data_IF_959682928122
#
_entry.id   IF_959682928122
#
_cell.length_a   1.000
_cell.length_b   1.000
_cell.length_c   1.000
_cell.angle_alpha   90.00
_cell.angle_beta   90.00
_cell.angle_gamma   90.00
#
_symmetry.space_group_name_H-M   'P 1'
#
loop_
_entity.id
_entity.type
_entity.pdbx_description
1 polymer ?
#
# COMPACT_ATOMS: atom_id res chain seq x y z
N UNK A 1 -3.74 25.21 -0.77
CA UNK A 1 -2.24 24.45 -1.22
C UNK A 1 -2.54 23.26 -0.27
N UNK A 2 -2.10 21.90 -0.93
CA UNK A 2 -2.44 20.56 -0.17
C UNK A 2 -1.11 20.52 0.58
N UNK A 3 -1.33 19.76 2.13
CA UNK A 3 -0.53 19.96 3.04
C UNK A 3 -0.06 18.41 3.11
N UNK A 4 1.01 18.09 3.44
CA UNK A 4 1.34 16.79 3.21
C UNK A 4 1.01 16.17 4.78
N UNK A 5 -0.25 15.29 4.98
CA UNK A 5 -0.20 14.86 6.11
C UNK A 5 -0.19 13.44 6.61
N UNK A 6 0.85 12.51 5.83
CA UNK A 6 1.12 11.32 5.94
C UNK A 6 2.24 11.02 4.95
N UNK A 7 3.42 10.20 5.57
CA UNK A 7 4.80 9.67 4.97
C UNK A 7 4.74 8.20 4.98
N UNK A 8 5.18 7.49 4.62
CA UNK A 8 5.54 6.59 4.95
C UNK A 8 6.87 5.68 3.83
N UNK A 9 7.89 4.91 5.02
CA UNK A 9 9.12 4.15 3.59
C UNK A 9 9.16 3.01 3.93
N UNK A 10 8.94 1.97 2.89
CA UNK A 10 9.18 0.52 3.49
C UNK A 10 10.54 -0.04 2.89
N UNK A 11 11.20 -1.25 3.19
CA UNK A 11 12.32 -1.55 2.86
C UNK A 11 11.83 -2.15 1.15
N UNK A 12 12.52 -1.91 0.84
CA UNK A 12 12.87 -2.73 -0.32
C UNK A 12 13.12 -4.38 -0.78
N UNK A 13 11.77 -4.63 -1.36
CA UNK A 13 12.46 -6.18 -1.32
C UNK A 13 12.81 -6.89 -2.42
N UNK A 14 13.83 -7.94 -2.36
CA UNK A 14 14.41 -8.80 -3.71
C UNK A 14 13.51 -9.11 -4.37
N UNK A 15 13.94 -8.65 -5.81
CA UNK A 15 13.04 -9.41 -6.87
C UNK A 15 12.05 -8.66 -7.86
N UNK A 16 11.58 -8.57 -8.59
CA UNK A 16 11.00 -7.63 -9.76
C UNK A 16 9.63 -8.41 -9.23
N UNK A 17 9.05 -7.23 -9.05
CA UNK A 17 7.13 -7.04 -8.64
C UNK A 17 6.70 -6.07 -9.27
N UNK A 18 6.41 -6.56 -10.83
CA UNK A 18 5.46 -5.84 -11.55
C UNK A 18 4.17 -5.77 -11.00
N UNK A 19 3.53 -4.35 -11.25
CA UNK A 19 1.65 -4.22 -11.08
C UNK A 19 2.37 -3.60 -9.09
N UNK A 20 3.10 -4.16 -8.49
CA UNK A 20 3.23 -3.77 -6.92
C UNK A 20 2.42 -2.30 -6.74
N UNK A 21 2.74 -1.63 -7.39
CA UNK A 21 1.81 0.15 -7.34
C UNK A 21 0.41 0.09 -7.82
N UNK A 22 0.66 -0.74 -8.80
CA UNK A 22 -1.31 -0.83 -9.04
C UNK A 22 -1.96 -1.30 -7.61
N UNK A 23 -1.76 -2.96 -7.35
CA UNK A 23 -2.12 -3.00 -6.26
C UNK A 23 -2.26 -2.86 -4.89
N UNK A 24 -1.09 -1.70 -4.55
CA UNK A 24 -0.94 -1.15 -3.20
C UNK A 24 -2.46 0.51 -4.19
N UNK A 25 -2.05 0.87 -5.06
CA UNK A 25 -3.62 1.81 -5.23
C UNK A 25 -4.37 1.48 -5.11
N UNK A 26 -5.22 0.21 -5.53
CA UNK A 26 -6.27 -1.07 -5.77
C UNK A 26 -6.75 -0.77 -4.24
N UNK A 27 -5.88 -1.49 -3.43
CA UNK A 27 -6.18 -1.75 -1.76
C UNK A 27 -6.42 -0.28 -1.37
N UNK A 28 -5.79 0.50 -1.34
CA UNK A 28 -6.22 1.63 -0.52
C UNK A 28 -7.50 2.11 -1.22
N UNK A 29 -7.63 2.20 -2.56
CA UNK A 29 -9.17 2.66 -2.97
C UNK A 29 -10.63 1.91 -2.86
N UNK A 30 -9.84 0.37 -2.26
CA UNK A 30 -10.74 -0.83 -2.02
C UNK A 30 -11.36 -0.24 -0.18
N UNK A 31 -10.31 0.26 0.66
CA UNK A 31 -10.42 0.62 1.91
C UNK A 31 -11.16 1.86 1.49
N UNK A 32 -10.80 2.57 1.57
CA UNK A 32 -11.26 4.04 1.21
C UNK A 32 -13.08 3.72 0.25
N UNK A 33 -13.18 2.98 -0.03
CA UNK A 33 -14.45 2.46 -0.43
C UNK A 33 -15.50 2.03 0.18
N UNK A 34 -14.75 1.35 1.45
CA UNK A 34 -15.33 1.00 2.51
C UNK A 34 -15.53 1.83 3.89
N UNK A 35 -15.66 2.85 3.32
CA UNK A 35 -15.50 4.07 4.23
C UNK A 35 -13.88 4.43 5.79
N UNK A 36 -13.21 3.85 4.84
CA UNK A 36 -12.20 4.04 5.84
C UNK A 36 -11.21 5.56 5.82
N UNK A 37 -10.69 6.10 7.03
CA UNK A 37 -9.79 6.84 6.99
C UNK A 37 -9.24 7.18 6.08
N UNK A 38 -8.35 8.19 5.27
CA UNK A 38 -7.35 8.32 4.47
C UNK A 38 -5.89 7.48 4.71
N UNK A 39 -5.69 8.23 5.64
CA UNK A 39 -4.57 7.86 6.74
C UNK A 39 -4.37 6.60 7.19
N UNK A 40 -5.56 5.89 7.56
CA UNK A 40 -5.59 4.41 8.01
C UNK A 40 -5.94 3.47 6.80
N UNK A 41 -6.25 3.48 5.55
CA UNK A 41 -6.69 3.01 4.38
C UNK A 41 -4.99 3.05 4.06
N UNK A 42 -4.50 3.75 3.64
CA UNK A 42 -2.68 4.35 3.87
C UNK A 42 -1.92 3.14 4.45
N UNK A 43 -1.66 3.34 6.06
CA UNK A 43 -1.45 2.20 6.91
C UNK A 43 -1.39 0.76 6.66
N UNK A 44 -2.96 0.93 6.14
CA UNK A 44 -3.55 -0.87 5.72
C UNK A 44 -2.33 -1.25 4.64
N UNK A 45 -2.74 -0.73 3.74
CA UNK A 45 -1.90 -1.19 1.91
C UNK A 45 -0.72 -1.00 2.46
N UNK A 46 0.18 -0.49 3.43
CA UNK A 46 1.83 -0.61 3.58
C UNK A 46 2.04 -1.93 4.10
N UNK A 47 1.08 -2.20 5.45
CA UNK A 47 0.92 -3.48 5.75
C UNK A 47 0.82 -4.53 4.85
N UNK A 48 -0.16 -4.48 4.11
CA UNK A 48 -0.74 -5.38 3.34
C UNK A 48 0.38 -5.61 2.34
N UNK A 49 0.85 -4.61 1.38
CA UNK A 49 1.53 -4.91 0.48
C UNK A 49 3.01 -5.79 0.82
N UNK A 50 3.70 -5.14 2.08
CA UNK A 50 4.69 -6.38 2.37
C UNK A 50 4.49 -7.55 2.56
N UNK A 51 3.37 -8.08 3.02
CA UNK A 51 3.15 -9.31 3.00
C UNK A 51 2.63 -10.32 1.70
N UNK A 52 1.84 -9.46 0.36
CA UNK A 52 1.65 -9.70 -0.49
C UNK A 52 2.78 -10.25 -1.85
N UNK A 53 4.09 -8.82 -1.16
CA UNK A 53 5.04 -8.97 -2.33
C UNK A 53 6.39 -10.06 -1.99
N UNK A 54 6.02 -10.39 -0.45
CA UNK A 54 6.88 -11.49 -0.21
C UNK A 54 6.04 -13.40 -0.25
N UNK A 55 5.03 -13.32 -0.41
CA UNK A 55 4.26 -14.57 -0.84
C UNK A 55 4.31 -14.33 -2.44
N UNK A 56 4.52 -13.47 -3.03
CA UNK A 56 4.52 -13.44 -4.65
C UNK A 56 5.94 -14.19 -5.32
N UNK A 57 6.92 -14.13 -4.03
CA UNK A 57 8.13 -14.34 -4.31
C UNK A 57 8.39 -15.43 -3.59
N UNK A 58 7.36 -16.35 -3.33
CA UNK A 58 7.78 -17.77 -2.42
C UNK A 58 7.50 -19.19 -3.30
#
# INVERSE_FOLDING_TARGET
EGEMVHKSTLPRLDGEFHGSGCSLASFIAGRLAMGDALIDSVKAADSWIIQTLRAADA
#
